data_IF_651124372943
#
_entry.id   IF_651124372943
#
_cell.length_a   1.000
_cell.length_b   1.000
_cell.length_c   1.000
_cell.angle_alpha   90.00
_cell.angle_beta   90.00
_cell.angle_gamma   90.00
#
_symmetry.space_group_name_H-M   'P 1'
#
loop_
_entity.id
_entity.type
_entity.pdbx_description
1 polymer ?
#
# COMPACT_ATOMS: atom_id res chain seq x y z
N UNK A 1 17.53 -10.80 15.49
CA UNK A 1 16.87 -11.07 13.63
C UNK A 1 15.73 -11.22 13.04
N UNK A 2 14.90 -11.09 14.17
CA UNK A 2 13.22 -10.70 13.97
C UNK A 2 12.73 -9.67 12.65
N UNK A 3 13.28 -8.57 12.15
CA UNK A 3 12.92 -7.67 11.51
C UNK A 3 12.98 -8.30 10.14
N UNK A 4 13.31 -9.09 9.15
CA UNK A 4 13.83 -9.48 8.27
C UNK A 4 12.79 -11.01 8.12
N UNK A 5 12.13 -11.47 8.75
CA UNK A 5 10.86 -12.34 8.91
C UNK A 5 9.33 -11.41 8.45
N UNK A 6 9.50 -10.36 9.35
CA UNK A 6 8.35 -9.65 8.52
C UNK A 6 8.45 -8.77 7.44
N UNK A 7 9.57 -8.39 7.28
CA UNK A 7 9.59 -7.74 5.69
C UNK A 7 9.53 -8.32 4.84
N UNK A 8 10.21 -9.83 4.86
CA UNK A 8 9.44 -10.99 3.53
C UNK A 8 7.86 -11.50 3.73
N UNK A 9 7.20 -10.96 5.04
CA UNK A 9 5.65 -11.52 5.48
C UNK A 9 5.07 -10.22 4.65
N UNK A 10 5.69 -9.21 4.31
CA UNK A 10 5.25 -7.54 4.27
C UNK A 10 5.27 -7.77 2.55
N UNK A 11 6.54 -7.92 2.31
CA UNK A 11 6.61 -8.21 0.68
C UNK A 11 5.41 -9.23 0.04
N UNK A 12 5.28 -10.49 0.52
CA UNK A 12 4.45 -11.52 0.12
C UNK A 12 2.96 -10.75 -0.12
N UNK A 13 2.46 -10.46 0.83
CA UNK A 13 1.47 -9.82 1.22
C UNK A 13 1.18 -8.53 0.04
N UNK A 14 2.41 -7.80 -0.18
CA UNK A 14 2.79 -6.95 -1.22
C UNK A 14 1.90 -7.42 -2.59
N UNK A 15 2.71 -8.11 -2.94
CA UNK A 15 2.54 -9.85 -4.26
C UNK A 15 1.29 -10.05 -4.39
N UNK A 16 0.56 -10.23 -3.47
CA UNK A 16 -1.13 -11.06 -3.11
C UNK A 16 -1.49 -10.13 -3.49
N UNK A 17 -1.87 -9.09 -2.85
CA UNK A 17 -2.83 -8.12 -2.98
C UNK A 17 -2.90 -7.47 -4.77
N UNK A 18 -1.14 -7.26 -5.10
CA UNK A 18 -0.90 -6.84 -6.27
C UNK A 18 -1.59 -8.08 -7.44
N UNK A 19 -1.66 -9.08 -7.43
CA UNK A 19 -2.27 -10.15 -7.79
C UNK A 19 -3.82 -9.77 -7.75
N UNK A 20 -4.22 -9.78 -6.91
CA UNK A 20 -5.85 -9.18 -6.62
C UNK A 20 -6.34 -8.26 -7.76
N UNK A 21 -5.61 -6.76 -7.49
CA UNK A 21 -5.51 -5.86 -8.26
C UNK A 21 -5.72 -6.07 -9.45
N UNK A 22 -5.00 -6.75 -10.32
CA UNK A 22 -4.64 -7.10 -11.49
C UNK A 22 -5.95 -8.40 -12.08
N UNK A 23 -5.80 -8.79 -11.38
CA UNK A 23 -7.39 -9.81 -11.37
C UNK A 23 -8.42 -9.43 -12.02
N UNK A 24 -8.54 -8.37 -10.77
CA UNK A 24 -9.82 -7.72 -11.04
C UNK A 24 -10.15 -6.88 -12.00
N UNK A 25 -8.62 -5.93 -12.01
CA UNK A 25 -9.04 -5.24 -13.74
C UNK A 25 -9.01 -6.27 -14.95
N UNK A 26 -8.33 -7.30 -15.09
CA UNK A 26 -9.21 -8.57 -16.07
C UNK A 26 -10.35 -9.20 -16.01
N UNK A 27 -11.20 -8.77 -15.00
CA UNK A 27 -12.54 -9.52 -14.66
C UNK A 27 -13.49 -7.77 -14.97
N UNK A 28 -13.08 -6.66 -14.32
CA UNK A 28 -13.74 -5.56 -14.85
C UNK A 28 -13.91 -5.30 -16.22
N UNK A 29 -13.61 -5.47 -17.37
CA UNK A 29 -13.53 -5.43 -18.52
C UNK A 29 -15.28 -6.08 -19.17
N UNK A 30 -16.10 -6.56 -18.29
CA UNK A 30 -17.21 -6.85 -17.67
C UNK A 30 -17.86 -6.81 -16.88
N UNK A 31 -19.12 -5.59 -16.40
CA UNK A 31 -20.11 -5.44 -15.83
C UNK A 31 -19.53 -5.69 -14.52
N UNK A 32 -19.34 -4.05 -13.41
CA UNK A 32 -19.86 -3.74 -12.63
C UNK A 32 -19.83 -4.73 -10.91
N UNK A 33 -18.48 -5.51 -10.81
CA UNK A 33 -18.09 -6.12 -9.89
C UNK A 33 -16.94 -6.39 -8.91
N UNK A 34 -15.83 -5.20 -9.71
CA UNK A 34 -14.54 -5.45 -9.09
C UNK A 34 -13.82 -4.74 -7.51
N UNK A 35 -14.96 -4.03 -6.96
CA UNK A 35 -14.74 -2.90 -5.88
C UNK A 35 -13.89 -3.96 -4.91
N UNK A 36 -14.77 -5.31 -4.53
CA UNK A 36 -14.50 -5.34 -3.18
C UNK A 36 -13.32 -6.45 -3.11
N UNK A 37 -12.70 -6.42 -4.63
CA UNK A 37 -11.06 -7.34 -4.49
C UNK A 37 -9.96 -6.16 -4.74
N UNK A 38 -10.29 -4.91 -4.77
CA UNK A 38 -9.70 -3.58 -4.91
C UNK A 38 -9.60 -3.42 -2.96
N UNK A 39 -10.75 -3.30 -2.37
CA UNK A 39 -10.88 -2.91 -0.93
C UNK A 39 -10.33 -4.01 -0.50
N UNK A 40 -10.15 -5.39 -0.85
CA UNK A 40 -9.23 -6.48 -0.29
C UNK A 40 -7.60 -6.25 -0.27
N UNK A 41 -7.66 -5.96 -1.39
CA UNK A 41 -5.99 -5.50 -1.66
C UNK A 41 -5.52 -4.49 -0.80
N UNK A 42 -6.50 -3.19 -0.71
CA UNK A 42 -6.01 -2.38 0.18
C UNK A 42 -5.87 -2.66 1.52
N UNK A 43 -6.31 -3.67 1.80
CA UNK A 43 -6.36 -3.97 3.71
C UNK A 43 -5.30 -4.78 3.71
N UNK A 44 -4.60 -5.46 2.54
CA UNK A 44 -3.19 -6.74 2.61
C UNK A 44 -1.97 -5.33 2.13
N UNK A 45 -2.39 -4.31 1.29
CA UNK A 45 -1.54 -3.30 1.46
C UNK A 45 -1.07 -2.62 2.65
N UNK A 46 -2.25 -2.19 3.50
CA UNK A 46 -2.29 -1.55 4.75
C UNK A 46 -1.90 -2.32 5.59
N UNK A 47 -1.70 -3.51 5.63
CA UNK A 47 -1.25 -4.62 6.64
C UNK A 47 0.21 -4.67 6.09
N UNK A 48 0.95 -4.98 4.94
CA UNK A 48 2.08 -5.16 4.64
C UNK A 48 2.80 -4.06 5.14
N UNK A 49 2.43 -2.72 4.81
CA UNK A 49 2.97 -1.21 5.36
C UNK A 49 3.22 -1.49 7.04
N UNK A 50 1.95 -2.04 8.07
CA UNK A 50 2.25 -2.05 9.30
C UNK A 50 3.56 -2.86 9.88
N UNK A 51 3.93 -4.12 8.75
CA UNK A 51 4.89 -4.99 8.73
C UNK A 51 6.44 -4.37 8.65
N UNK A 52 5.97 -3.38 7.36
CA UNK A 52 7.31 -2.59 7.12
C UNK A 52 7.56 -1.66 7.98
N UNK A 53 6.72 -0.95 9.11
CA UNK A 53 7.09 -0.25 9.93
C UNK A 53 7.60 -0.88 11.25
N UNK A 54 6.83 -1.93 11.41
CA UNK A 54 7.45 -3.12 12.61
C UNK A 54 9.50 -3.13 12.31
N UNK A 55 9.59 -3.81 11.01
CA UNK A 55 10.70 -3.63 10.72
C UNK A 55 11.52 -2.47 10.14
N UNK A 56 11.22 -1.57 11.06
CA UNK A 56 11.50 0.10 10.69
C UNK A 56 12.03 0.22 9.12
N UNK A 57 11.55 -0.45 8.24
CA UNK A 57 11.79 -0.30 6.46
C UNK A 57 10.60 0.66 6.29
N UNK A 58 11.04 2.34 6.77
CA UNK A 58 9.96 3.22 6.66
C UNK A 58 10.04 3.47 4.91
N UNK A 59 10.64 3.24 4.11
CA UNK A 59 10.88 3.55 2.55
C UNK A 59 9.66 2.59 1.93
N UNK A 60 9.99 1.20 2.90
CA UNK A 60 8.92 0.27 2.09
C UNK A 60 7.54 0.60 2.49
N UNK A 61 7.64 0.68 3.71
CA UNK A 61 6.03 1.30 4.34
C UNK A 61 5.23 2.30 3.52
N UNK A 62 6.12 3.72 3.37
CA UNK A 62 5.61 4.36 2.51
C UNK A 62 4.96 3.48 0.93
N UNK A 63 5.85 3.27 0.86
CA UNK A 63 5.53 2.84 -1.01
C UNK A 63 4.38 1.93 -0.70
N UNK A 64 4.03 0.46 0.26
CA UNK A 64 3.22 -0.24 0.20
C UNK A 64 1.96 0.98 0.47
N UNK A 65 1.88 1.84 1.22
CA UNK A 65 0.88 2.87 1.61
C UNK A 65 0.36 3.37 0.74
N UNK A 66 1.82 4.38 -0.32
CA UNK A 66 1.18 5.04 -2.05
C UNK A 66 0.39 4.13 -2.81
N UNK A 67 0.74 2.83 -2.72
CA UNK A 67 -0.22 2.01 -3.20
C UNK A 67 -1.83 1.45 -3.00
N UNK A 68 -1.70 1.15 -0.98
CA UNK A 68 -3.01 1.20 -0.98
C UNK A 68 -3.83 2.65 -1.15
N UNK A 69 -3.24 3.86 -1.19
CA UNK A 69 -3.91 5.20 -1.42
C UNK A 69 -4.26 5.23 -2.95
N UNK A 70 -3.45 4.47 -3.92
CA UNK A 70 -4.18 4.28 -5.05
C UNK A 70 -5.13 3.55 -5.61
N UNK A 71 -5.53 2.68 -4.89
CA UNK A 71 -6.37 1.52 -4.86
C UNK A 71 -7.90 2.17 -4.11
N UNK A 72 -7.55 2.95 -3.02
CA UNK A 72 -8.39 3.68 -2.22
C UNK A 72 -9.27 5.07 -3.34
N UNK A 73 -8.33 5.52 -4.12
CA UNK A 73 -8.63 6.62 -5.27
C UNK A 73 -9.37 5.89 -6.13
N UNK A 74 -9.19 4.85 -6.81
CA UNK A 74 -9.67 3.68 -7.93
C UNK A 74 -11.23 3.73 -6.76
N UNK A 75 -11.35 3.30 -5.90
CA UNK A 75 -13.02 3.05 -5.13
C UNK A 75 -13.45 4.14 -5.13
N UNK A 76 -13.04 5.24 -5.00
CA UNK A 76 -13.55 6.82 -5.52
C UNK A 76 -13.61 6.80 -3.01
N UNK A 77 -12.88 6.09 -2.50
CA UNK A 77 -12.84 6.67 -0.85
C UNK A 77 -11.88 7.47 -0.78
N UNK A 78 -11.89 8.66 -0.91
CA UNK A 78 -10.86 9.99 -1.00
C UNK A 78 -10.88 10.19 0.71
N UNK A 79 -11.61 9.73 1.05
CA UNK A 79 -11.45 9.75 2.51
C UNK A 79 -10.20 9.44 3.26
N UNK A 80 -9.88 7.70 2.73
CA UNK A 80 -9.39 6.97 3.58
C UNK A 80 -8.04 6.82 2.32
N UNK A 81 -8.17 7.42 0.72
CA UNK A 81 -7.02 7.75 0.34
C UNK A 81 -6.02 9.00 0.46
N UNK A 82 -6.42 9.80 1.62
CA UNK A 82 -5.67 10.69 1.68
C UNK A 82 -5.05 10.23 2.89
N UNK A 83 -5.61 9.57 4.28
CA UNK A 83 -5.18 9.31 5.36
C UNK A 83 -3.64 8.27 4.84
N UNK A 84 -3.97 7.70 3.63
CA UNK A 84 -3.09 6.30 3.26
C UNK A 84 -1.48 7.51 2.67
N UNK A 85 -2.17 8.42 2.23
CA UNK A 85 -0.81 9.43 1.33
C UNK A 85 -0.06 10.14 2.65
N UNK A 86 -0.96 10.34 3.61
CA UNK A 86 0.07 11.25 4.70
C UNK A 86 0.58 10.41 5.60
N UNK A 87 0.25 8.70 6.05
CA UNK A 87 0.72 7.98 6.59
C UNK A 87 2.21 7.59 5.48
N UNK A 88 2.29 7.85 3.73
CA UNK A 88 3.01 7.27 3.25
C UNK A 88 4.63 8.60 3.12
N UNK A 89 3.77 9.98 3.63
CA UNK A 89 4.35 10.78 3.91
C UNK A 89 5.25 11.06 5.13
N UNK A 90 4.51 10.78 6.06
CA UNK A 90 5.41 10.68 7.95
C UNK A 90 6.13 9.26 7.18
N UNK A 91 5.89 8.34 6.88
CA UNK A 91 6.69 7.02 6.98
C UNK A 91 7.66 7.38 5.57
N UNK A 92 7.62 8.31 4.55
CA UNK A 92 9.06 8.70 3.90
C UNK A 92 9.81 9.38 4.31
N UNK A 93 9.36 10.37 5.53
CA UNK A 93 9.95 11.56 6.36
C UNK A 93 10.76 10.76 7.48
N UNK A 94 10.38 10.04 7.85
CA UNK A 94 11.13 8.87 9.46
C UNK A 94 11.95 8.07 8.22
N UNK A 95 11.75 7.75 7.27
CA UNK A 95 12.97 6.80 6.26
C UNK A 95 13.91 7.60 5.90
N UNK A 96 13.91 8.98 5.14
CA UNK A 96 15.45 10.06 5.07
C UNK A 96 14.95 11.01 5.79
N UNK A 97 15.84 11.50 6.61
CA UNK A 97 15.67 12.83 7.23
C UNK A 97 16.33 13.79 6.47
N UNK A 98 17.15 13.55 5.15
CA UNK A 98 17.94 14.21 4.73
C UNK A 98 17.78 14.20 2.81
N UNK A 99 17.18 13.90 2.66
CA UNK A 99 16.30 13.27 1.17
C UNK A 99 15.20 14.42 0.67
N UNK A 100 15.52 15.32 -0.41
CA UNK A 100 14.17 16.38 -0.44
C UNK A 100 13.06 15.72 -0.79
N UNK A 101 11.46 15.56 -0.15
CA UNK A 101 10.49 16.13 -0.15
C UNK A 101 9.89 15.52 -1.68
N UNK A 102 10.09 14.59 -2.88
CA UNK A 102 9.27 14.61 -3.94
C UNK A 102 9.18 13.31 -4.38
N UNK A 103 8.71 12.81 -3.37
CA UNK A 103 8.40 11.46 -3.98
C UNK A 103 6.90 10.71 -3.75
N UNK A 104 5.92 11.66 -3.68
CA UNK A 104 4.53 11.05 -3.73
C UNK A 104 3.77 11.97 -4.29
N UNK A 105 3.93 12.34 -5.85
CA UNK A 105 3.32 13.45 -6.71
C UNK A 105 3.30 12.16 -7.86
#
# INVERSE_FOLDING_TARGET
MESSGKEREAVQLMAEAEKRVKSSHSFLRGLFGGNAKIEEACEMYTRAANLFKIAKNWSAAGNAFCQAAKLHMQLQSKHDSAICFVDAGNAYKKADPQGPIHHCC
#
